data_IF_599949970427
#
_entry.id   IF_599949970427
#
_cell.length_a   1.000
_cell.length_b   1.000
_cell.length_c   1.000
_cell.angle_alpha   90.00
_cell.angle_beta   90.00
_cell.angle_gamma   90.00
#
_symmetry.space_group_name_H-M   'P 1'
#
loop_
_entity.id
_entity.type
_entity.pdbx_description
1 polymer ?
#
# COMPACT_ATOMS: atom_id res chain seq x y z
N UNK A 1 -1.02 -5.53 7.19
CA UNK A 1 -1.02 -4.32 6.18
C UNK A 1 -2.45 -3.67 7.20
N UNK A 2 -3.51 -4.02 6.72
CA UNK A 2 -5.04 -3.50 7.43
C UNK A 2 -4.83 -3.13 8.47
N UNK A 3 -4.20 -4.27 9.56
CA UNK A 3 -4.18 -3.72 10.93
C UNK A 3 -2.98 -2.75 11.71
N UNK A 4 -2.26 -2.78 10.29
CA UNK A 4 -0.86 -1.32 10.70
C UNK A 4 -1.49 -0.31 10.19
N UNK A 5 -2.62 -0.35 9.43
CA UNK A 5 -3.00 1.23 8.62
C UNK A 5 -4.61 1.39 9.72
N UNK A 6 -5.40 0.22 10.45
CA UNK A 6 -6.46 0.55 11.18
C UNK A 6 -5.61 1.14 12.53
N UNK A 7 -4.22 0.79 13.42
CA UNK A 7 -3.47 1.30 14.41
C UNK A 7 -3.11 2.98 13.90
N UNK A 8 -2.12 3.04 12.51
CA UNK A 8 -2.36 4.73 12.21
C UNK A 8 -3.34 5.69 12.25
N UNK A 9 -4.63 5.60 11.60
CA UNK A 9 -5.96 5.91 12.16
C UNK A 9 -6.21 6.09 13.61
N UNK A 10 -5.61 4.71 14.60
CA UNK A 10 -6.29 5.36 15.42
C UNK A 10 -5.50 6.11 16.53
N UNK A 11 -4.33 6.29 15.96
CA UNK A 11 -3.18 7.07 16.02
C UNK A 11 -3.14 8.29 15.64
N UNK A 12 -3.85 8.82 14.95
CA UNK A 12 -4.37 9.96 14.17
C UNK A 12 -3.24 10.35 13.07
N UNK A 13 -2.42 9.09 13.10
CA UNK A 13 -1.09 9.29 11.68
C UNK A 13 -1.90 9.99 10.66
N UNK A 14 -2.24 8.80 10.04
CA UNK A 14 -3.37 9.03 8.84
C UNK A 14 -5.11 9.32 8.94
N UNK A 15 -5.68 9.57 8.07
CA UNK A 15 -6.88 9.77 7.61
C UNK A 15 -7.17 8.30 7.52
N UNK A 16 -8.88 7.94 7.97
CA UNK A 16 -9.39 7.29 7.66
C UNK A 16 -9.75 6.58 5.95
N UNK A 17 -9.73 7.81 5.16
CA UNK A 17 -10.35 8.01 3.81
C UNK A 17 -9.29 8.05 2.93
N UNK A 18 -7.62 8.01 3.44
CA UNK A 18 -6.56 7.83 2.67
C UNK A 18 -6.51 6.67 1.93
N UNK A 19 -7.02 5.40 2.23
CA UNK A 19 -6.69 4.08 2.40
C UNK A 19 -7.46 3.14 2.30
N UNK A 20 -9.37 3.20 1.43
CA UNK A 20 -9.89 2.46 1.59
C UNK A 20 -9.25 0.88 1.77
N UNK A 21 -9.78 -0.10 2.31
CA UNK A 21 -9.53 -1.50 2.21
C UNK A 21 -9.12 -1.92 0.93
N UNK A 22 -10.01 -1.94 -0.01
CA UNK A 22 -10.04 -2.05 -1.24
C UNK A 22 -9.12 -1.87 -2.10
N UNK A 23 -8.28 -0.39 -2.17
CA UNK A 23 -7.13 -0.22 -2.82
C UNK A 23 -6.44 -0.99 -2.15
N UNK A 24 -5.98 -0.79 -1.01
CA UNK A 24 -4.71 -1.90 -0.01
C UNK A 24 -4.82 -2.79 -0.60
N UNK A 25 -5.49 -3.39 -0.84
CA UNK A 25 -6.02 -5.09 -1.07
C UNK A 25 -4.98 -5.19 -2.44
N UNK A 26 -5.83 -4.16 -3.79
CA UNK A 26 -5.09 -4.13 -5.03
C UNK A 26 -4.09 -3.50 -4.63
N UNK A 27 -3.22 -2.83 -4.54
CA UNK A 27 -2.37 -2.34 -4.17
C UNK A 27 -1.00 -3.57 -3.83
N UNK A 28 -1.47 -3.89 -3.01
CA UNK A 28 -0.92 -5.47 -2.50
C UNK A 28 -0.70 -6.68 -3.60
N UNK A 29 -1.66 -6.69 -4.05
CA UNK A 29 -1.93 -7.92 -5.32
C UNK A 29 -1.06 -7.33 -6.71
N UNK A 30 -0.39 -5.74 -6.78
CA UNK A 30 0.45 -5.94 -7.83
C UNK A 30 2.35 -6.17 -7.38
N UNK A 31 2.05 -6.26 -5.87
CA UNK A 31 3.51 -6.79 -5.26
C UNK A 31 3.98 -8.14 -6.37
N UNK A 32 5.01 -8.43 -6.93
CA UNK A 32 5.63 -9.39 -7.26
C UNK A 32 5.82 -11.02 -5.91
N UNK A 33 5.61 -12.18 -6.46
CA UNK A 33 5.34 -12.84 -5.59
C UNK A 33 6.78 -13.16 -4.97
N UNK A 34 7.91 -13.20 -5.48
CA UNK A 34 8.86 -13.11 -4.85
C UNK A 34 9.45 -11.41 -3.50
N UNK A 35 8.73 -11.02 -3.16
CA UNK A 35 8.67 -10.35 -2.34
C UNK A 35 7.78 -10.48 -0.77
N UNK A 36 7.11 -11.50 -1.05
CA UNK A 36 6.51 -12.51 0.03
C UNK A 36 7.52 -13.65 0.43
N UNK A 37 8.19 -13.12 1.71
CA UNK A 37 9.26 -13.94 2.26
C UNK A 37 9.07 -15.12 3.15
N UNK A 38 9.52 -15.34 4.40
CA UNK A 38 9.80 -16.47 5.15
C UNK A 38 9.39 -16.42 6.20
N UNK A 39 9.33 -15.20 6.76
CA UNK A 39 8.77 -14.28 8.02
C UNK A 39 7.61 -12.85 7.86
N UNK A 40 6.70 -12.72 8.81
CA UNK A 40 5.74 -11.39 8.18
C UNK A 40 7.23 -10.22 8.54
N UNK A 41 8.12 -10.29 9.34
CA UNK A 41 9.14 -9.38 9.34
C UNK A 41 9.64 -8.75 7.95
N UNK A 42 10.38 -9.99 7.52
CA UNK A 42 10.91 -10.01 6.38
C UNK A 42 9.62 -9.77 5.34
N UNK A 43 8.82 -9.91 4.92
CA UNK A 43 7.71 -9.65 3.97
C UNK A 43 7.41 -8.68 4.18
N UNK A 44 7.26 -8.20 5.30
CA UNK A 44 6.43 -6.23 5.64
C UNK A 44 7.48 -5.67 4.99
N UNK A 45 8.91 -6.17 5.49
CA UNK A 45 9.87 -4.84 4.94
C UNK A 45 10.36 -4.70 3.26
N UNK A 46 10.25 -5.64 2.78
CA UNK A 46 10.25 -6.55 0.83
C UNK A 46 9.64 -5.48 0.93
N UNK A 47 7.88 -5.68 0.94
CA UNK A 47 6.88 -4.82 0.46
C UNK A 47 7.03 -3.66 0.45
N UNK A 48 7.20 -3.38 1.48
CA UNK A 48 7.06 -1.93 1.33
C UNK A 48 8.86 -1.21 0.79
N UNK A 49 9.68 -1.44 1.10
CA UNK A 49 11.20 -1.27 0.17
C UNK A 49 10.24 -1.26 -0.90
N UNK A 50 10.18 -2.54 -1.81
CA UNK A 50 9.70 -2.27 -3.17
C UNK A 50 8.46 -1.28 -3.58
N UNK A 51 7.65 -1.13 -3.01
CA UNK A 51 6.57 -0.50 -3.07
C UNK A 51 7.30 1.41 -3.51
N UNK A 52 8.44 1.67 -2.10
CA UNK A 52 8.41 2.95 -1.94
C UNK A 52 10.28 3.24 -3.50
N UNK A 53 10.60 2.13 -3.66
CA UNK A 53 12.03 2.35 -4.18
C UNK A 53 11.52 1.89 -6.02
N UNK A 54 10.51 0.76 -6.11
CA UNK A 54 11.28 -0.28 -7.08
C UNK A 54 9.74 0.04 -7.50
N UNK A 55 8.83 0.35 -7.20
CA UNK A 55 7.31 0.29 -7.84
C UNK A 55 7.00 1.46 -9.24
N UNK A 56 6.76 0.96 -9.85
CA UNK A 56 5.79 2.06 -10.62
C UNK A 56 3.92 2.31 -10.58
N UNK A 57 3.74 2.85 -9.87
CA UNK A 57 2.41 3.14 -9.80
C UNK A 57 1.58 3.12 -10.92
N UNK A 58 1.97 3.88 -11.89
CA UNK A 58 1.28 3.57 -13.47
C UNK A 58 1.16 2.24 -13.45
N UNK A 59 1.23 1.57 -13.79
CA UNK A 59 1.40 0.03 -13.89
C UNK A 59 0.66 -1.23 -13.05
N UNK A 60 -0.17 -0.11 -12.23
CA UNK A 60 -0.55 -0.87 -10.87
C UNK A 60 -2.08 -1.17 -11.56
N UNK A 61 -2.66 -2.34 -11.50
CA UNK A 61 -4.31 -2.88 -11.37
C UNK A 61 -4.97 -3.17 -10.47
N UNK A 62 -6.05 -2.99 -10.77
CA UNK A 62 -7.30 -3.65 -9.74
C UNK A 62 -6.84 -5.22 -9.44
N UNK A 63 -7.61 -5.79 -8.79
CA UNK A 63 -7.52 -7.18 -8.53
C UNK A 63 -8.28 -7.90 -9.54
N UNK A 64 -8.70 -7.33 -10.04
CA UNK A 64 -9.93 -7.88 -11.17
C UNK A 64 -9.33 -7.76 -12.62
N UNK A 65 -8.24 -7.19 -12.41
CA UNK A 65 -7.51 -6.87 -13.61
C UNK A 65 -8.02 -6.35 -14.54
N UNK A 66 -9.11 -5.38 -14.37
CA UNK A 66 -10.21 -5.23 -16.07
C UNK A 66 -9.87 -3.61 -15.58
N UNK A 67 -9.23 -2.91 -14.42
CA UNK A 67 -9.47 -1.80 -14.35
C UNK A 67 -7.85 -1.10 -13.25
N UNK A 68 -7.03 0.30 -14.22
CA UNK A 68 -5.81 0.42 -12.91
C UNK A 68 -5.99 0.64 -12.20
N UNK A 69 -5.51 0.81 -11.36
CA UNK A 69 -5.37 1.16 -9.87
C UNK A 69 -5.44 2.52 -9.61
N UNK A 70 -4.65 3.34 -10.09
CA UNK A 70 -4.11 4.85 -10.07
C UNK A 70 -5.33 5.29 -11.57
N UNK A 71 -5.42 6.84 -11.37
CA UNK A 71 -6.18 7.37 -12.03
C UNK A 71 -7.01 8.66 -11.42
N UNK A 72 -7.66 9.28 -12.27
CA UNK A 72 -8.78 10.47 -12.30
C UNK A 72 -10.28 10.31 -11.79
N UNK A 73 -10.68 8.88 -12.10
CA UNK A 73 -12.17 8.76 -12.00
C UNK A 73 -12.52 7.90 -10.43
N UNK A 74 -13.40 8.45 -10.28
CA UNK A 74 -13.93 7.92 -9.01
C UNK A 74 -13.80 6.86 -8.27
N UNK A 75 -13.55 5.64 -9.22
CA UNK A 75 -13.56 4.16 -9.26
C UNK A 75 -12.27 3.91 -8.62
N UNK A 76 -11.33 4.75 -9.15
CA UNK A 76 -9.38 4.54 -9.25
C UNK A 76 -8.88 5.33 -7.67
N UNK A 77 -8.12 4.77 -7.39
CA UNK A 77 -7.02 5.28 -6.06
C UNK A 77 -6.23 6.46 -6.59
N UNK A 78 -6.38 7.40 -5.85
CA UNK A 78 -5.32 8.41 -5.63
C UNK A 78 -3.54 8.11 -5.25
N UNK A 79 -2.73 8.50 -6.15
CA UNK A 79 -1.31 7.86 -6.37
C UNK A 79 -0.47 8.54 -5.22
N UNK A 80 -1.11 9.62 -5.05
CA UNK A 80 -0.19 11.10 -3.85
C UNK A 80 -1.19 10.00 -2.52
N UNK A 81 -1.97 9.68 -2.41
CA UNK A 81 -2.52 8.93 -1.04
C UNK A 81 -2.01 7.80 -1.24
N UNK A 82 -2.08 6.76 -2.14
CA UNK A 82 -0.88 5.43 -1.76
C UNK A 82 0.58 5.77 -1.74
N UNK A 83 0.88 6.69 -1.85
CA UNK A 83 2.33 7.86 -1.37
C UNK A 83 2.31 7.77 0.03
N UNK A 84 1.39 8.58 0.37
CA UNK A 84 1.36 8.89 1.73
C UNK A 84 1.21 7.78 2.94
N UNK A 85 0.28 6.74 2.25
CA UNK A 85 -0.11 5.41 2.85
C UNK A 85 1.54 4.74 3.30
N UNK A 86 2.41 4.47 1.91
CA UNK A 86 3.96 4.18 1.89
C UNK A 86 4.85 4.63 2.98
N UNK A 87 4.47 5.90 2.74
CA UNK A 87 5.63 6.53 3.40
C UNK A 87 5.00 5.97 4.71
N UNK A 88 3.73 6.20 5.64
CA UNK A 88 3.27 6.07 6.70
C UNK A 88 3.59 4.68 6.95
N UNK A 89 3.84 3.51 6.40
CA UNK A 89 4.68 2.77 6.67
C UNK A 89 5.82 2.46 6.83
N UNK A 90 6.85 3.10 6.19
CA UNK A 90 8.40 3.13 6.35
C UNK A 90 8.24 3.87 8.00
N UNK A 91 7.49 4.66 7.76
CA UNK A 91 7.61 5.20 9.52
C UNK A 91 7.25 4.78 10.76
N UNK A 92 6.30 4.03 10.35
CA UNK A 92 5.53 3.01 11.44
C UNK A 92 6.74 1.81 11.72
N UNK A 93 7.50 1.58 10.36
CA UNK A 93 9.02 0.45 10.69
C UNK A 93 9.49 0.89 11.28
N UNK A 94 10.20 2.26 11.58
CA UNK A 94 11.47 2.50 11.97
C UNK A 94 11.14 3.40 13.30
N UNK A 95 10.05 3.48 14.05
CA UNK A 95 9.75 3.94 14.64
C UNK A 95 9.30 2.45 16.26
N UNK A 96 9.77 1.17 15.52
CA UNK A 96 8.85 0.04 16.36
C UNK A 96 10.52 -0.72 16.65
#
# INVERSE_FOLDING_TARGET
FKNARTRMIENTIISQDLAPSYFLECMLYNVPDSKFGSSWRETYANIVNWLSKEASLDSFVCQNEQLKLFGNSDQQWNSTSARTLINAYIGLWNDW
#
